data_IF_450599084049
#
_entry.id   IF_450599084049
#
_cell.length_a   1.000
_cell.length_b   1.000
_cell.length_c   1.000
_cell.angle_alpha   90.00
_cell.angle_beta   90.00
_cell.angle_gamma   90.00
#
_symmetry.space_group_name_H-M   'P 1'
#
loop_
_entity.id
_entity.type
_entity.pdbx_description
1 polymer ?
#
# COMPACT_ATOMS: atom_id res chain seq x y z
N UNK A 1 11.55 -9.02 10.96
CA UNK A 1 10.42 -8.44 10.89
C UNK A 1 10.35 -6.74 11.72
N UNK A 2 11.05 -6.68 12.25
CA UNK A 2 11.25 -5.29 12.58
C UNK A 2 11.74 -4.39 12.00
N UNK A 3 12.64 -4.54 10.92
CA UNK A 3 13.10 -4.10 9.31
C UNK A 3 12.35 -3.58 8.72
N UNK A 4 10.87 -3.65 8.64
CA UNK A 4 10.16 -3.22 7.66
C UNK A 4 9.87 -1.64 7.66
N UNK A 5 9.47 -1.48 9.21
CA UNK A 5 9.31 0.18 9.10
C UNK A 5 10.29 0.86 8.21
N UNK A 6 11.62 0.43 8.73
CA UNK A 6 12.82 1.54 7.99
C UNK A 6 12.77 1.16 6.98
N UNK A 7 12.76 0.17 6.40
CA UNK A 7 12.40 0.18 4.71
C UNK A 7 11.53 1.05 4.10
N UNK A 8 9.84 0.75 4.89
CA UNK A 8 9.20 1.63 4.46
C UNK A 8 9.18 3.35 4.55
N UNK A 9 9.77 3.16 5.11
CA UNK A 9 10.82 5.15 6.07
C UNK A 9 11.29 5.37 4.55
N UNK A 10 12.37 4.43 4.35
CA UNK A 10 13.55 4.50 3.38
C UNK A 10 13.04 4.97 1.94
N UNK A 11 11.84 4.12 1.63
CA UNK A 11 11.63 3.72 -0.05
C UNK A 11 10.75 5.05 -0.30
N UNK A 12 10.74 5.22 -1.63
CA UNK A 12 10.47 6.48 -2.63
C UNK A 12 8.75 5.44 -2.89
N UNK A 13 8.66 4.13 -3.12
CA UNK A 13 7.52 3.57 -3.66
C UNK A 13 7.85 2.01 -3.03
N UNK A 14 6.75 1.48 -3.57
CA UNK A 14 6.48 0.30 -3.16
C UNK A 14 5.43 -0.48 -4.16
N UNK A 15 5.58 -2.08 -4.31
CA UNK A 15 4.78 -3.04 -5.15
C UNK A 15 4.18 -3.60 -4.02
N UNK A 16 2.70 -3.72 -4.40
CA UNK A 16 2.01 -4.43 -3.03
C UNK A 16 1.61 -5.91 -4.09
N UNK A 17 1.99 -7.02 -3.62
CA UNK A 17 1.55 -8.30 -4.40
C UNK A 17 0.67 -9.27 -3.26
N UNK A 18 -0.49 -9.29 -3.70
CA UNK A 18 -1.20 -10.27 -2.60
C UNK A 18 -2.01 -11.71 -3.44
N UNK A 19 -2.13 -12.96 -3.27
CA UNK A 19 -3.57 -13.60 -3.74
C UNK A 19 -4.67 -12.73 -2.44
N UNK A 20 -5.81 -13.30 -3.13
CA UNK A 20 -7.05 -12.69 -2.73
C UNK A 20 -7.59 -14.13 -1.36
N UNK A 21 -7.91 -13.78 -0.39
CA UNK A 21 -8.21 -14.71 0.59
C UNK A 21 -9.49 -14.14 1.19
N UNK A 22 -10.86 -15.01 0.76
CA UNK A 22 -12.17 -14.40 1.04
C UNK A 22 -12.34 -12.90 0.71
N UNK A 23 -12.06 -12.37 -0.82
CA UNK A 23 -12.11 -11.26 -0.84
C UNK A 23 -11.60 -10.03 -0.10
N UNK A 24 -10.57 -10.54 0.11
CA UNK A 24 -9.92 -9.71 1.26
C UNK A 24 -8.55 -9.95 0.56
N UNK A 25 -7.26 -8.84 0.89
CA UNK A 25 -5.75 -9.61 0.95
C UNK A 25 -5.59 -10.20 1.72
N UNK A 26 -4.17 -11.26 1.78
CA UNK A 26 -4.21 -12.21 2.69
C UNK A 26 -3.85 -11.20 4.06
N UNK A 27 -3.84 -12.26 5.24
CA UNK A 27 -3.89 -11.80 6.57
C UNK A 27 -2.42 -11.42 6.98
N UNK A 28 -1.13 -11.88 6.22
CA UNK A 28 0.27 -11.50 6.51
C UNK A 28 0.51 -9.58 6.24
N UNK A 29 -0.39 -9.23 5.05
CA UNK A 29 -0.56 -8.08 4.27
C UNK A 29 -1.52 -7.14 5.47
N UNK A 30 -2.37 -8.14 5.61
CA UNK A 30 -3.50 -6.92 6.41
C UNK A 30 -3.00 -6.27 7.90
N UNK A 31 -2.11 -7.59 8.53
CA UNK A 31 -1.09 -6.97 10.07
C UNK A 31 -0.30 -5.98 9.21
N UNK A 32 0.39 -6.25 8.67
CA UNK A 32 1.23 -5.16 7.89
C UNK A 32 1.16 -3.63 7.48
N UNK A 33 -0.62 -3.36 7.15
CA UNK A 33 -1.12 -2.67 6.69
C UNK A 33 -1.79 -1.91 8.32
N UNK A 34 -1.99 -2.60 9.21
CA UNK A 34 -2.69 -2.32 10.91
C UNK A 34 -1.10 -1.93 11.18
N UNK A 35 0.32 -2.03 11.50
CA UNK A 35 1.27 -1.67 11.52
C UNK A 35 1.76 -0.22 10.53
N UNK A 36 1.47 -0.16 9.90
CA UNK A 36 1.53 0.92 8.73
C UNK A 36 0.52 2.22 9.41
N UNK A 37 -0.53 2.10 9.63
CA UNK A 37 -1.51 3.20 9.82
C UNK A 37 -1.04 3.52 11.18
N UNK A 38 -0.82 2.65 12.23
CA UNK A 38 0.02 3.30 13.49
C UNK A 38 1.68 3.57 13.29
N UNK A 39 2.19 3.54 12.57
CA UNK A 39 3.32 4.45 12.27
C UNK A 39 3.03 6.00 11.19
N UNK A 40 2.29 5.83 10.54
CA UNK A 40 1.87 6.86 9.82
C UNK A 40 1.33 7.89 10.36
N UNK A 41 0.39 7.60 11.56
CA UNK A 41 -0.49 8.66 11.95
C UNK A 41 -0.22 8.59 13.97
N UNK A 42 1.18 7.94 14.12
CA UNK A 42 1.93 8.33 15.30
C UNK A 42 1.74 9.08 16.17
N UNK A 43 1.99 9.39 16.89
CA UNK A 43 2.99 10.66 18.09
C UNK A 43 4.35 11.02 16.83
N UNK A 44 4.50 12.10 16.72
CA UNK A 44 5.72 12.45 16.34
C UNK A 44 7.16 12.02 16.95
N UNK A 45 6.86 13.00 18.39
CA UNK A 45 8.10 13.03 19.37
C UNK A 45 7.76 12.45 20.34
N UNK A 46 7.59 10.52 20.55
CA UNK A 46 7.74 9.56 21.22
C UNK A 46 8.18 10.12 22.81
N UNK A 47 8.89 11.49 22.95
CA UNK A 47 9.35 12.30 24.38
C UNK A 47 8.34 12.56 25.30
N UNK A 48 7.33 12.83 24.56
CA UNK A 48 6.13 13.53 25.28
C UNK A 48 4.97 12.31 25.47
N UNK A 49 5.21 10.98 25.40
CA UNK A 49 3.94 9.84 26.12
C UNK A 49 5.34 9.15 26.60
N UNK A 50 6.61 9.79 27.46
CA UNK A 50 7.21 8.86 28.14
C UNK A 50 7.83 7.48 28.06
N UNK A 51 7.26 7.18 26.30
CA UNK A 51 7.56 5.81 26.11
C UNK A 51 6.16 5.40 26.47
N UNK A 52 5.60 4.38 27.10
CA UNK A 52 4.14 3.97 26.79
C UNK A 52 3.21 3.69 27.55
N UNK A 53 3.04 4.76 28.56
CA UNK A 53 1.94 5.65 29.37
C UNK A 53 1.04 5.74 28.58
N UNK A 54 -0.41 5.57 28.60
CA UNK A 54 -1.15 5.19 28.33
C UNK A 54 -1.76 6.10 28.48
N UNK A 55 -2.12 6.78 29.63
CA UNK A 55 -2.57 7.83 30.02
C UNK A 55 -2.12 9.15 29.29
N UNK A 56 -0.87 9.25 29.24
CA UNK A 56 -0.39 10.43 28.46
C UNK A 56 -0.78 10.48 27.23
N UNK A 57 -0.31 9.66 26.86
CA UNK A 57 -1.00 8.97 25.31
C UNK A 57 -2.83 9.51 24.59
N UNK A 58 -3.32 9.17 25.50
CA UNK A 58 -4.67 9.67 25.49
C UNK A 58 -5.18 11.34 25.94
N UNK A 59 -4.39 11.52 26.54
CA UNK A 59 -4.38 13.03 26.59
C UNK A 59 -4.01 13.94 25.58
N UNK A 60 -3.13 13.30 24.76
CA UNK A 60 -2.48 14.08 23.81
C UNK A 60 -3.26 13.65 22.71
N UNK A 61 -3.96 12.83 22.55
CA UNK A 61 -5.03 12.42 21.77
C UNK A 61 -6.04 13.02 21.71
N UNK A 62 -6.78 13.63 22.69
CA UNK A 62 -7.81 14.16 23.10
C UNK A 62 -7.16 15.71 22.86
N UNK A 63 -6.29 15.92 23.44
CA UNK A 63 -5.78 17.68 22.90
C UNK A 63 -5.94 17.72 21.67
N UNK A 64 -5.54 16.87 20.72
CA UNK A 64 -5.44 16.86 18.89
C UNK A 64 -3.61 16.84 18.86
N UNK A 65 -3.57 16.12 17.58
CA UNK A 65 -2.69 16.33 17.40
C UNK A 65 -3.14 16.29 15.68
N UNK A 66 -1.63 16.54 15.23
CA UNK A 66 -1.47 17.20 13.50
C UNK A 66 -1.49 15.73 12.56
N UNK A 67 -1.39 14.71 13.36
CA UNK A 67 -1.67 13.56 12.00
C UNK A 67 -0.91 13.52 10.80
N UNK A 68 0.40 13.57 10.71
CA UNK A 68 1.52 13.99 10.24
C UNK A 68 1.71 13.20 8.77
N UNK A 69 0.92 11.86 8.66
CA UNK A 69 1.14 11.07 7.67
C UNK A 69 2.54 10.53 7.02
N UNK A 70 3.24 10.27 7.76
CA UNK A 70 4.77 10.20 7.71
C UNK A 70 5.24 8.98 6.41
N UNK A 71 4.33 8.40 6.05
CA UNK A 71 4.53 7.51 4.50
C UNK A 71 3.82 8.41 3.52
N UNK A 72 3.18 9.71 3.27
CA UNK A 72 2.48 10.41 2.10
C UNK A 72 3.47 10.43 1.36
N UNK A 73 3.03 10.87 0.41
CA UNK A 73 3.87 11.21 -0.64
C UNK A 73 4.74 10.24 -1.33
N UNK A 74 4.38 8.59 -1.18
CA UNK A 74 5.38 7.67 -2.18
C UNK A 74 4.69 6.85 -2.93
N UNK A 75 4.82 6.58 -3.75
CA UNK A 75 4.63 5.79 -5.11
C UNK A 75 4.26 4.66 -4.95
N UNK A 76 3.00 4.30 -4.91
CA UNK A 76 2.69 2.42 -5.31
C UNK A 76 2.21 2.17 -6.91
N UNK A 77 2.32 0.91 -6.90
CA UNK A 77 1.73 -0.04 -7.66
C UNK A 77 1.07 -1.77 -7.15
N UNK A 78 0.32 -2.37 -7.83
CA UNK A 78 -0.12 -3.49 -7.00
C UNK A 78 -0.68 -4.69 -7.84
N UNK A 79 -0.45 -5.67 -7.45
CA UNK A 79 -0.60 -6.68 -8.23
C UNK A 79 -1.60 -7.97 -7.29
N UNK A 80 -2.78 -8.10 -7.23
CA UNK A 80 -3.95 -8.79 -7.11
C UNK A 80 -4.19 -9.95 -7.94
N UNK A 81 -4.30 -11.32 -7.13
CA UNK A 81 -4.16 -12.42 -8.17
C UNK A 81 -5.14 -12.97 -7.33
N UNK A 82 -5.94 -14.20 -7.72
CA UNK A 82 -6.75 -15.39 -6.92
C UNK A 82 -7.05 -16.59 -8.50
N UNK A 83 -8.05 -17.28 -8.19
CA UNK A 83 -8.24 -18.68 -8.93
C UNK A 83 -10.02 -18.44 -9.51
N UNK A 84 -10.38 -17.88 -8.36
CA UNK A 84 -12.33 -18.26 -8.29
C UNK A 84 -12.33 -16.25 -8.74
N UNK A 85 -12.43 -15.64 -7.81
CA UNK A 85 -13.25 -14.55 -7.66
C UNK A 85 -12.49 -13.67 -6.52
N UNK A 86 -12.99 -12.12 -6.66
CA UNK A 86 -12.75 -11.35 -5.97
C UNK A 86 -11.37 -10.66 -5.69
N UNK A 87 -11.09 -10.92 -6.92
CA UNK A 87 -9.65 -9.95 -7.48
C UNK A 87 -9.89 -8.87 -7.63
N UNK A 88 -11.20 -8.51 -7.99
CA UNK A 88 -10.92 -6.25 -8.58
C UNK A 88 -12.12 -6.11 -7.27
N UNK A 89 -12.52 -6.48 -6.52
CA UNK A 89 -13.04 -6.11 -5.38
C UNK A 89 -11.55 -5.87 -4.59
N UNK A 90 -10.70 -6.79 -4.32
CA UNK A 90 -9.47 -6.46 -3.73
C UNK A 90 -8.61 -6.00 -3.74
N UNK A 91 -8.31 -5.68 -5.30
CA UNK A 91 -7.92 -4.31 -5.60
C UNK A 91 -8.11 -3.08 -5.44
N UNK A 92 -9.50 -3.14 -5.55
CA UNK A 92 -10.15 -1.53 -5.41
C UNK A 92 -9.92 -1.19 -3.90
N UNK A 93 -9.97 -2.27 -2.92
CA UNK A 93 -10.10 -2.23 -1.77
C UNK A 93 -8.37 -1.64 -1.29
N UNK A 94 -7.47 -2.50 -1.66
CA UNK A 94 -6.22 -2.16 -1.01
C UNK A 94 -5.82 -0.78 -2.01
N UNK A 95 -6.32 -0.20 -3.08
CA UNK A 95 -5.81 0.98 -3.80
C UNK A 95 -6.99 2.27 -2.95
N UNK A 96 -7.86 1.99 -2.02
CA UNK A 96 -8.48 3.03 -1.29
C UNK A 96 -8.03 3.27 -0.10
N UNK A 97 -7.53 2.86 0.07
CA UNK A 97 -6.41 2.58 1.62
C UNK A 97 -5.44 3.16 1.32
N UNK A 98 -4.56 2.67 0.21
CA UNK A 98 -2.95 3.51 -0.06
C UNK A 98 -3.57 4.71 -0.35
N UNK A 99 -4.54 5.17 -1.23
CA UNK A 99 -4.75 6.43 -1.48
C UNK A 99 -5.21 7.27 -0.07
N UNK A 100 -5.29 6.46 0.62
CA UNK A 100 -6.23 7.13 2.00
C UNK A 100 -4.81 7.50 2.72
N UNK A 101 -3.68 6.43 2.91
CA UNK A 101 -2.12 6.57 3.26
C UNK A 101 -1.50 7.98 2.62
N UNK A 102 -1.92 8.70 1.45
CA UNK A 102 -1.13 9.44 1.02
C UNK A 102 -0.34 9.40 0.06
N UNK A 103 -0.91 7.87 -0.66
CA UNK A 103 0.36 7.54 -1.63
C UNK A 103 -0.20 8.13 -2.64
N UNK A 104 0.73 8.00 -3.81
CA UNK A 104 0.40 8.40 -5.05
C UNK A 104 0.37 7.26 -6.34
N UNK A 105 -0.67 6.97 -6.67
CA UNK A 105 -1.01 5.82 -7.81
C UNK A 105 0.20 6.27 -9.07
N UNK A 106 0.67 4.97 -9.66
CA UNK A 106 1.80 5.29 -10.61
C UNK A 106 1.06 4.86 -12.14
N UNK A 107 -0.31 5.16 -12.16
CA UNK A 107 -1.56 4.86 -13.08
C UNK A 107 -1.84 3.55 -13.17
N UNK A 108 -2.46 3.91 -14.42
CA UNK A 108 -3.46 2.39 -14.53
C UNK A 108 -2.84 1.25 -14.96
N UNK A 109 -1.53 0.71 -15.01
CA UNK A 109 -0.52 -0.70 -15.95
C UNK A 109 -0.28 -0.24 -14.05
N UNK A 110 0.15 0.10 -13.49
CA UNK A 110 0.55 -0.16 -12.41
C UNK A 110 -0.52 -1.11 -11.55
N UNK A 111 -1.87 -0.86 -11.73
CA UNK A 111 -3.24 -1.29 -10.36
C UNK A 111 -3.49 -2.59 -11.64
N UNK A 112 -2.81 -3.73 -11.71
CA UNK A 112 -3.40 -5.23 -12.00
C UNK A 112 -4.26 -6.22 -10.79
N UNK A 113 -4.95 -6.59 -11.73
CA UNK A 113 -5.84 -8.02 -11.10
C UNK A 113 -6.09 -9.23 -12.09
N UNK A 114 -5.82 -10.09 -11.54
CA UNK A 114 -5.36 -11.35 -12.59
C UNK A 114 -5.86 -13.06 -11.96
N UNK A 115 -6.72 -13.32 -12.49
CA UNK A 115 -7.14 -15.07 -12.55
C UNK A 115 -5.47 -15.58 -13.41
N UNK A 116 -4.90 -16.70 -12.19
CA UNK A 116 -4.41 -17.58 -12.28
C UNK A 116 -4.84 -18.91 -12.08
N UNK A 117 -5.01 -19.77 -13.62
CA UNK A 117 -5.62 -20.88 -13.82
C UNK A 117 -7.01 -21.11 -13.04
N UNK A 118 -7.77 -20.12 -14.08
CA UNK A 118 -9.60 -20.05 -13.40
C UNK A 118 -10.19 -21.11 -13.63
N UNK A 119 -11.13 -21.51 -12.31
CA UNK A 119 -11.43 -23.01 -11.86
C UNK A 119 -10.30 -23.80 -12.16
N UNK A 120 -9.05 -23.85 -12.42
CA UNK A 120 -8.09 -24.65 -12.32
C UNK A 120 -7.91 -25.97 -11.10
N UNK A 121 -7.07 -27.06 -11.14
CA UNK A 121 -6.54 -27.38 -9.91
C UNK A 121 -5.85 -26.86 -9.23
N UNK A 122 -5.52 -26.39 -7.90
CA UNK A 122 -5.29 -24.98 -7.56
C UNK A 122 -3.27 -26.48 -7.05
N UNK A 123 -3.47 -27.50 -7.18
CA UNK A 123 -2.30 -28.63 -7.07
C UNK A 123 -1.25 -28.05 -8.12
N UNK A 124 -1.68 -27.37 -9.38
CA UNK A 124 -0.79 -26.87 -10.66
C UNK A 124 -0.64 -25.83 -10.71
N UNK A 125 -1.54 -24.89 -9.63
CA UNK A 125 -1.32 -23.44 -9.78
C UNK A 125 0.15 -22.34 -10.43
N UNK A 126 0.65 -23.17 -9.38
CA UNK A 126 2.31 -22.93 -9.92
C UNK A 126 2.79 -22.89 -11.14
N UNK A 127 2.41 -23.96 -11.41
CA UNK A 127 2.93 -24.28 -12.85
C UNK A 127 2.11 -23.64 -14.18
N UNK A 128 0.85 -23.41 -13.73
CA UNK A 128 0.41 -22.57 -14.63
C UNK A 128 1.29 -21.31 -13.85
N UNK A 129 1.22 -20.27 -13.50
CA UNK A 129 2.08 -19.35 -13.17
C UNK A 129 3.28 -19.05 -13.74
N UNK A 130 4.21 -20.54 -13.30
CA UNK A 130 5.87 -20.11 -14.31
C UNK A 130 5.59 -20.28 -15.69
N UNK A 131 4.41 -20.92 -15.68
CA UNK A 131 3.73 -20.61 -18.10
C UNK A 131 3.77 -19.25 -18.35
N UNK A 132 2.80 -18.63 -17.66
CA UNK A 132 2.30 -17.56 -17.80
C UNK A 132 2.92 -15.96 -17.97
N UNK A 133 3.81 -16.03 -19.32
CA UNK A 133 4.65 -15.34 -19.43
C UNK A 133 4.00 -14.07 -19.56
N UNK A 134 2.81 -13.61 -19.98
CA UNK A 134 2.27 -12.53 -20.73
C UNK A 134 1.97 -11.86 -18.87
N UNK A 135 1.41 -12.37 -17.95
CA UNK A 135 1.20 -12.55 -16.89
C UNK A 135 2.61 -11.50 -16.32
N UNK A 136 3.76 -12.20 -16.35
CA UNK A 136 4.92 -12.04 -15.62
C UNK A 136 5.19 -10.89 -16.57
N UNK A 137 5.00 -10.33 -17.64
CA UNK A 137 5.49 -8.96 -18.18
C UNK A 137 4.47 -8.06 -18.15
N UNK A 138 3.05 -8.08 -17.30
CA UNK A 138 2.17 -7.43 -17.11
C UNK A 138 2.57 -7.14 -15.73
N UNK A 139 2.74 -8.32 -14.57
CA UNK A 139 3.86 -7.68 -13.31
C UNK A 139 5.26 -6.88 -13.82
N UNK A 140 5.95 -6.81 -15.01
CA UNK A 140 6.93 -6.11 -15.32
C UNK A 140 6.76 -4.54 -15.41
N UNK A 141 5.79 -4.72 -16.08
CA UNK A 141 5.01 -3.35 -16.30
C UNK A 141 4.82 -2.52 -15.07
N UNK A 142 4.07 -3.07 -14.55
CA UNK A 142 4.06 -2.13 -12.62
C UNK A 142 4.89 -2.01 -12.29
N UNK A 143 6.03 -2.60 -12.19
CA UNK A 143 7.50 -1.97 -12.13
C UNK A 143 7.82 -1.08 -12.50
N UNK A 144 8.18 -1.24 -13.80
CA UNK A 144 8.12 -0.08 -14.82
C UNK A 144 7.60 1.26 -14.29
N UNK A 145 5.94 1.02 -14.73
CA UNK A 145 5.47 2.08 -14.19
C UNK A 145 5.77 2.61 -12.77
N UNK A 146 5.73 1.67 -11.88
CA UNK A 146 6.41 2.77 -10.48
C UNK A 146 7.85 3.17 -10.90
N UNK A 147 8.34 2.79 -11.17
CA UNK A 147 10.18 3.40 -11.30
C UNK A 147 10.19 4.74 -12.16
N UNK A 148 9.05 4.77 -12.89
CA UNK A 148 8.84 5.73 -13.58
C UNK A 148 8.35 6.59 -12.68
N UNK A 149 7.10 6.90 -12.01
CA UNK A 149 6.88 7.63 -11.77
C UNK A 149 7.45 8.38 -10.03
N UNK A 150 8.15 7.48 -9.33
CA UNK A 150 9.25 7.51 -8.86
C UNK A 150 10.23 8.46 -9.29
N UNK A 151 10.75 8.07 -10.12
CA UNK A 151 11.35 9.11 -11.22
C UNK A 151 11.26 10.55 -11.19
N UNK A 152 9.64 10.54 -12.19
CA UNK A 152 8.90 11.71 -11.93
C UNK A 152 8.80 12.66 -11.00
N UNK A 153 8.79 11.98 -9.51
CA UNK A 153 8.22 12.71 -8.64
C UNK A 153 9.61 13.09 -7.56
N UNK A 154 10.67 12.26 -8.36
CA UNK A 154 11.96 13.01 -7.56
C UNK A 154 12.35 14.68 -8.39
N UNK A 155 11.77 14.10 -9.56
CA UNK A 155 11.97 15.61 -10.65
C UNK A 155 11.41 16.75 -10.44
N UNK A 156 10.08 16.40 -9.37
CA UNK A 156 8.79 17.25 -9.17
C UNK A 156 7.79 17.50 -11.14
N UNK A 157 8.29 16.12 -11.15
CA UNK A 157 7.17 16.52 -12.46
C UNK A 157 5.96 15.26 -12.29
N UNK A 158 5.51 15.25 -11.42
CA UNK A 158 4.44 14.39 -11.05
C UNK A 158 3.41 14.75 -10.14
N UNK A 159 2.53 15.55 -10.36
CA UNK A 159 1.97 16.36 -8.85
C UNK A 159 0.30 15.85 -8.99
N UNK A 160 -0.05 15.61 -7.66
CA UNK A 160 -1.39 15.10 -7.73
C UNK A 160 -2.51 16.30 -8.10
N UNK A 161 -3.47 15.99 -8.47
CA UNK A 161 -4.28 17.41 -8.29
C UNK A 161 -4.92 18.18 -7.16
N UNK A 162 -5.21 17.59 -6.00
CA UNK A 162 -5.44 17.62 -5.04
C UNK A 162 -4.46 18.29 -4.14
N UNK A 163 -2.77 18.09 -4.65
CA UNK A 163 -1.82 19.18 -4.25
C UNK A 163 -2.23 20.56 -3.15
N UNK A 164 -1.99 20.87 -2.20
CA UNK A 164 -2.65 22.08 -1.16
C UNK A 164 -3.70 21.71 -0.69
N UNK A 165 -4.88 21.09 -0.79
CA UNK A 165 -5.96 21.18 -0.38
C UNK A 165 -6.03 20.62 0.84
N UNK A 166 -6.21 21.40 1.74
CA UNK A 166 -5.96 20.88 3.36
C UNK A 166 -7.07 20.09 3.22
N UNK A 167 -6.99 18.97 3.99
CA UNK A 167 -8.77 17.63 4.05
C UNK A 167 -9.51 18.67 5.51
N UNK A 168 -10.66 18.77 5.77
CA UNK A 168 -11.39 18.85 7.05
C UNK A 168 -11.12 17.85 7.90
N UNK A 169 -10.87 16.95 7.77
CA UNK A 169 -11.07 16.20 8.32
C UNK A 169 -9.92 15.03 8.33
N UNK A 170 -8.83 15.37 9.16
CA UNK A 170 -7.18 14.74 8.90
C UNK A 170 -7.32 13.45 9.62
N UNK A 171 -7.54 13.31 10.35
CA UNK A 171 -7.94 11.64 10.49
C UNK A 171 -9.09 10.88 9.82
#
# INVERSE_FOLDING_TARGET
MAEIYERFAACHGAIFITPVHWYQVTSPLKLMMDRLVCADGGNPDPTTTHGKHADEAKALEVAGWDFPKHLAGRTYGMVVHGDVAGIEGTRRALADWLDWMGWIDAGASARIDRMIGYYEPYATSHDTLDSDCVLQEEVANVARAVANAVGALREGRLHRADEGISPPRPK
#
